data_IF_961112584595
#
_entry.id   IF_961112584595
#
_cell.length_a   1.000
_cell.length_b   1.000
_cell.length_c   1.000
_cell.angle_alpha   90.00
_cell.angle_beta   90.00
_cell.angle_gamma   90.00
#
_symmetry.space_group_name_H-M   'P 1'
#
loop_
_entity.id
_entity.type
_entity.pdbx_description
1 polymer ?
#
# COMPACT_ATOMS: atom_id res chain seq x y z
N UNK A 1 2.56 43.74 -4.27
CA UNK A 1 2.65 42.09 -4.27
C UNK A 1 2.73 41.40 -5.55
N UNK A 2 2.80 40.62 -6.15
CA UNK A 2 2.59 40.21 -7.14
C UNK A 2 1.38 38.55 -7.39
N UNK A 3 0.63 38.13 -8.09
CA UNK A 3 -0.14 37.36 -8.08
C UNK A 3 0.42 35.53 -7.89
N UNK A 4 1.36 36.07 -7.93
CA UNK A 4 2.62 34.16 -7.38
C UNK A 4 2.97 34.32 -6.15
N UNK A 5 3.35 35.36 -5.17
CA UNK A 5 3.64 35.64 -3.63
C UNK A 5 1.86 35.18 -3.25
N UNK A 6 0.79 35.82 -3.81
CA UNK A 6 -0.26 35.37 -3.07
C UNK A 6 -1.19 34.20 -3.24
N UNK A 7 -0.86 33.34 -4.04
CA UNK A 7 -0.77 31.69 -4.08
C UNK A 7 -0.17 31.13 -3.33
N UNK A 8 1.14 31.28 -3.21
CA UNK A 8 2.22 30.71 -2.34
C UNK A 8 1.55 31.15 -0.91
N UNK A 9 1.75 31.67 -0.70
CA UNK A 9 1.26 32.36 0.82
C UNK A 9 -0.55 31.78 1.29
N UNK A 10 -1.57 32.57 0.44
CA UNK A 10 -2.66 31.59 0.82
C UNK A 10 -2.84 30.13 0.37
N UNK A 11 -2.31 29.76 -0.62
CA UNK A 11 -2.30 27.69 -0.71
C UNK A 11 -1.62 27.62 0.48
N UNK A 12 -0.53 27.85 0.98
CA UNK A 12 -0.20 26.77 2.27
C UNK A 12 -0.98 27.04 3.21
N UNK A 13 -1.68 28.19 3.39
CA UNK A 13 -2.52 28.49 4.81
C UNK A 13 -3.76 27.72 4.38
N UNK A 14 -4.34 27.33 3.31
CA UNK A 14 -5.51 26.38 3.06
C UNK A 14 -4.79 24.92 2.73
N UNK A 15 -3.43 24.65 3.30
CA UNK A 15 -3.37 23.17 2.67
C UNK A 15 -3.45 22.88 4.70
N UNK A 16 -2.95 23.78 5.21
CA UNK A 16 -3.09 23.85 7.06
C UNK A 16 -4.65 23.61 6.97
N UNK A 17 -5.08 24.21 6.86
CA UNK A 17 -6.95 24.65 7.22
C UNK A 17 -7.88 23.05 6.71
N UNK A 18 -7.45 22.39 5.79
CA UNK A 18 -7.65 21.20 5.17
C UNK A 18 -7.21 20.28 6.38
N UNK A 19 -5.85 20.25 6.44
CA UNK A 19 -5.37 19.55 7.21
C UNK A 19 -5.62 19.43 9.08
N UNK A 20 -6.60 20.37 9.65
CA UNK A 20 -7.04 21.05 10.42
C UNK A 20 -8.04 20.22 11.35
N UNK A 21 -8.85 19.45 10.46
CA UNK A 21 -9.94 18.95 10.75
C UNK A 21 -9.62 17.80 9.69
N UNK A 22 -8.84 16.87 9.77
CA UNK A 22 -9.62 15.25 8.21
C UNK A 22 -10.77 14.41 8.26
N UNK A 23 -11.49 14.57 9.44
CA UNK A 23 -13.04 14.29 9.75
C UNK A 23 -14.09 14.59 9.17
N UNK A 24 -13.97 15.53 8.46
CA UNK A 24 -15.09 16.09 7.64
C UNK A 24 -16.32 15.56 6.68
N UNK A 25 -16.35 16.47 5.69
CA UNK A 25 -17.10 16.09 4.89
C UNK A 25 -16.60 16.88 2.80
N UNK A 26 -14.80 17.34 3.42
CA UNK A 26 -14.30 18.05 2.24
C UNK A 26 -13.32 17.05 1.45
N UNK A 27 -13.44 17.04 0.23
CA UNK A 27 -12.94 16.01 -1.18
C UNK A 27 -11.81 15.17 -0.48
N UNK A 28 -10.60 15.70 0.46
CA UNK A 28 -9.73 15.64 0.94
C UNK A 28 -9.49 14.97 2.14
N UNK A 29 -10.79 15.03 2.74
CA UNK A 29 -11.17 14.11 4.31
C UNK A 29 -11.06 12.79 4.09
N UNK A 30 -10.90 12.04 5.39
CA UNK A 30 -10.30 10.59 5.52
C UNK A 30 -12.40 10.29 5.00
N UNK A 31 -12.18 9.33 4.31
CA UNK A 31 -13.81 8.53 3.88
C UNK A 31 -14.02 7.38 5.40
N UNK A 32 -14.17 7.97 6.37
CA UNK A 32 -14.71 7.24 7.81
C UNK A 32 -15.51 6.40 7.14
N UNK A 33 -17.03 6.73 7.13
CA UNK A 33 -18.20 5.86 7.09
C UNK A 33 -18.10 4.46 5.97
N UNK A 34 -16.78 4.59 5.08
CA UNK A 34 -16.15 3.56 4.32
C UNK A 34 -15.80 2.33 4.93
N UNK A 35 -14.27 3.22 5.87
CA UNK A 35 -13.86 2.22 6.59
C UNK A 35 -14.54 1.37 7.72
N UNK A 36 -15.82 2.42 8.86
CA UNK A 36 -16.89 2.04 9.38
C UNK A 36 -17.40 0.28 8.69
N UNK A 37 -18.23 0.83 7.69
CA UNK A 37 -18.67 -0.15 6.66
C UNK A 37 -17.92 -1.34 6.78
N UNK A 38 -16.73 -1.40 6.21
CA UNK A 38 -15.53 -2.38 6.01
C UNK A 38 -14.93 -2.99 6.81
N UNK A 39 -14.99 -2.48 7.93
CA UNK A 39 -14.49 -2.98 9.27
C UNK A 39 -15.19 -3.60 9.83
N UNK A 40 -16.88 -3.03 10.06
CA UNK A 40 -17.87 -3.71 10.56
C UNK A 40 -18.11 -5.38 9.49
N UNK A 41 -18.22 -5.02 8.32
CA UNK A 41 -18.70 -6.28 7.79
C UNK A 41 -17.21 -7.41 8.05
N UNK A 42 -16.31 -6.88 7.31
CA UNK A 42 -14.91 -7.54 7.76
C UNK A 42 -14.51 -8.50 8.95
N UNK A 43 -15.03 -7.61 9.84
CA UNK A 43 -14.84 -7.82 11.51
C UNK A 43 -15.89 -9.13 11.61
N UNK A 44 -17.26 -8.99 11.43
CA UNK A 44 -18.47 -9.82 11.31
C UNK A 44 -17.47 -11.01 10.52
N UNK A 45 -17.52 -10.84 9.32
CA UNK A 45 -17.26 -12.02 8.16
C UNK A 45 -16.07 -13.71 9.03
N UNK A 46 -15.06 -12.65 9.77
CA UNK A 46 -14.08 -13.43 10.35
C UNK A 46 -14.21 -14.15 11.27
N UNK A 47 -14.97 -13.43 12.23
CA UNK A 47 -15.69 -14.08 13.71
C UNK A 47 -16.59 -15.43 13.50
N UNK A 48 -17.75 -15.01 12.20
CA UNK A 48 -18.56 -15.99 11.95
C UNK A 48 -18.62 -16.89 11.07
N UNK A 49 -18.13 -16.42 9.87
CA UNK A 49 -17.41 -17.24 8.68
C UNK A 49 -16.29 -17.20 8.82
N UNK A 50 -15.28 -16.76 9.47
CA UNK A 50 -13.91 -17.09 9.31
C UNK A 50 -13.26 -18.10 10.53
N UNK A 51 -13.84 -18.38 11.42
CA UNK A 51 -14.04 -19.62 12.90
C UNK A 51 -13.60 -20.23 12.82
N UNK A 52 -12.94 -20.89 12.70
CA UNK A 52 -12.35 -22.56 12.68
C UNK A 52 -12.27 -22.92 11.50
N UNK A 53 -12.11 -22.40 9.93
CA UNK A 53 -12.91 -22.45 8.84
C UNK A 53 -11.06 -21.93 7.99
N UNK A 54 -10.14 -23.44 8.20
CA UNK A 54 -8.44 -23.16 7.96
C UNK A 54 -8.56 -23.91 6.50
N UNK A 55 -7.72 -23.22 5.84
CA UNK A 55 -7.73 -24.10 4.31
C UNK A 55 -6.89 -25.53 4.87
N UNK A 56 -6.78 -26.55 3.89
CA UNK A 56 -6.27 -27.70 4.09
C UNK A 56 -5.03 -27.50 3.98
N UNK A 57 -4.16 -28.04 4.77
CA UNK A 57 -2.73 -27.69 4.57
C UNK A 57 -1.81 -29.42 3.40
N UNK A 58 -1.41 -28.11 2.23
CA UNK A 58 -0.79 -29.13 1.47
C UNK A 58 0.39 -28.66 0.85
N UNK A 59 1.23 -29.16 0.26
CA UNK A 59 2.66 -28.96 -0.27
C UNK A 59 2.40 -28.08 -1.19
N UNK A 60 2.90 -26.65 -1.09
CA UNK A 60 3.11 -25.35 -1.61
C UNK A 60 3.95 -25.87 -3.53
N UNK A 61 3.87 -25.66 -4.50
CA UNK A 61 4.76 -25.65 -5.66
C UNK A 61 6.07 -25.60 -5.60
N UNK A 62 6.47 -25.05 -4.50
CA UNK A 62 7.79 -24.80 -4.55
C UNK A 62 8.49 -25.87 -3.42
N UNK A 63 7.65 -26.56 -2.43
CA UNK A 63 8.02 -27.29 -1.72
C UNK A 63 9.55 -28.28 -1.86
N UNK A 64 9.98 -28.80 -3.40
CA UNK A 64 11.37 -28.82 -3.42
C UNK A 64 11.77 -28.68 -4.69
N UNK A 65 11.76 -27.49 -4.87
CA UNK A 65 12.57 -26.61 -5.52
C UNK A 65 12.76 -25.61 -5.50
N UNK A 66 14.12 -24.50 -5.46
CA UNK A 66 14.82 -23.43 -5.77
C UNK A 66 13.46 -22.70 -5.90
N UNK A 67 13.07 -21.63 -4.93
CA UNK A 67 12.14 -20.17 -5.14
C UNK A 67 12.56 -19.59 -6.02
N UNK A 68 12.24 -19.72 -7.58
CA UNK A 68 12.22 -18.31 -8.74
C UNK A 68 11.39 -17.48 -8.78
N UNK A 69 11.92 -16.13 -8.34
CA UNK A 69 10.53 -15.21 -8.79
C UNK A 69 9.76 -15.85 -9.77
N UNK A 70 8.70 -15.44 -10.13
CA UNK A 70 7.50 -15.71 -11.43
C UNK A 70 7.62 -14.62 -11.93
N UNK A 71 7.75 -14.08 -13.16
CA UNK A 71 7.78 -12.81 -13.75
C UNK A 71 6.64 -12.91 -14.71
N UNK A 72 6.03 -11.63 -14.97
CA UNK A 72 5.39 -11.85 -16.38
C UNK A 72 6.45 -10.76 -17.33
N UNK A 73 6.12 -10.95 -18.44
CA UNK A 73 7.42 -10.45 -19.64
C UNK A 73 7.49 -9.16 -19.80
N UNK A 74 6.44 -8.44 -19.02
CA UNK A 74 6.23 -6.68 -19.08
C UNK A 74 7.27 -6.47 -17.88
N UNK A 75 7.17 -7.39 -16.71
CA UNK A 75 7.56 -6.65 -15.65
C UNK A 75 9.10 -7.31 -15.19
N UNK A 76 9.51 -8.47 -15.95
CA UNK A 76 10.94 -8.67 -16.76
C UNK A 76 11.86 -7.56 -17.15
N UNK A 77 11.08 -6.97 -18.15
CA UNK A 77 11.65 -5.70 -18.68
C UNK A 77 11.88 -4.56 -18.01
N UNK A 78 10.72 -4.39 -17.03
CA UNK A 78 10.80 -3.06 -15.99
C UNK A 78 12.42 -3.27 -14.70
N UNK A 79 11.79 -4.67 -14.45
CA UNK A 79 12.46 -5.51 -13.07
C UNK A 79 13.88 -5.92 -14.02
N UNK A 80 14.43 -4.51 -14.05
CA UNK A 80 16.27 -4.75 -14.44
C UNK A 80 16.79 -5.27 -13.27
N UNK A 81 17.03 -6.98 -14.01
CA UNK A 81 17.93 -8.20 -12.77
C UNK A 81 18.67 -7.38 -11.62
N UNK A 82 18.57 -6.93 -10.95
CA UNK A 82 19.47 -6.62 -9.72
C UNK A 82 19.90 -7.94 -9.07
N UNK A 83 21.01 -8.15 -9.65
CA UNK A 83 21.61 -8.89 -8.15
C UNK A 83 21.30 -8.71 -7.38
N UNK A 84 20.87 -9.65 -6.38
CA UNK A 84 20.14 -9.44 -5.02
C UNK A 84 21.00 -8.36 -4.13
N UNK A 85 20.55 -7.23 -3.67
CA UNK A 85 21.52 -6.19 -3.23
C UNK A 85 22.51 -6.66 -2.33
N UNK A 86 23.88 -6.84 -2.51
CA UNK A 86 25.09 -7.24 -1.85
C UNK A 86 25.45 -5.97 -1.52
N UNK A 87 25.91 -5.95 -0.62
CA UNK A 87 26.36 -4.71 0.15
C UNK A 87 28.10 -3.96 -1.16
N UNK A 88 27.82 -2.24 -0.16
CA UNK A 88 28.70 -1.58 -1.38
C UNK A 88 30.53 -2.55 -1.29
N UNK A 89 30.97 -3.38 -0.22
CA UNK A 89 31.96 -3.84 -0.42
C UNK A 89 31.73 -5.67 -0.47
N UNK A 90 30.72 -5.69 -1.74
CA UNK A 90 30.75 -7.30 -1.81
C UNK A 90 30.82 -7.12 -3.41
N UNK A 91 32.02 -8.03 -3.57
CA UNK A 91 32.72 -8.23 -5.03
C UNK A 91 31.87 -9.41 -6.05
N UNK A 92 30.99 -8.56 -6.90
CA UNK A 92 30.32 -9.15 -7.36
C UNK A 92 31.08 -9.56 -8.48
N UNK A 93 31.63 -11.15 -8.72
CA UNK A 93 32.02 -12.10 -9.80
C UNK A 93 31.03 -12.52 -10.80
#
# INVERSE_FOLDING_TARGET
>A
MSTLQFIFYMGWLKVAEVILNPFGEDDDDFECNFLLDKNLTIGLTVVDEGYDRTPEILKDSFWKHPIEPLYSRKAVHAERRMSGITGSIAHIV
#
